data_IF_336516644068
#
_entry.id   IF_336516644068
#
_cell.length_a   1.000
_cell.length_b   1.000
_cell.length_c   1.000
_cell.angle_alpha   90.00
_cell.angle_beta   90.00
_cell.angle_gamma   90.00
#
_symmetry.space_group_name_H-M   'P 1'
#
loop_
_entity.id
_entity.type
_entity.pdbx_description
1 polymer ?
#
# COMPACT_ATOMS: atom_id res chain seq x y z
N UNK A 1 46.50 32.90 -37.26
CA UNK A 1 46.08 32.66 -36.37
C UNK A 1 44.75 32.13 -36.24
N UNK A 2 43.81 31.69 -37.54
CA UNK A 2 42.29 31.25 -37.30
C UNK A 2 41.98 29.81 -37.13
N UNK A 3 42.85 28.72 -37.57
CA UNK A 3 42.60 27.47 -37.51
C UNK A 3 42.48 27.10 -36.20
N UNK A 4 43.21 27.68 -35.27
CA UNK A 4 43.06 26.97 -33.35
C UNK A 4 41.72 27.29 -33.24
N UNK A 5 41.42 28.17 -33.18
CA UNK A 5 39.69 28.70 -32.79
C UNK A 5 38.92 27.86 -33.03
N UNK A 6 38.96 27.52 -34.61
CA UNK A 6 37.68 26.41 -35.18
C UNK A 6 37.63 25.22 -34.31
N UNK A 7 39.20 24.53 -34.04
CA UNK A 7 39.53 23.19 -33.45
C UNK A 7 39.03 23.04 -31.85
N UNK A 8 39.43 24.55 -31.13
CA UNK A 8 38.58 24.19 -29.62
C UNK A 8 37.76 25.16 -29.90
N UNK A 9 36.22 25.44 -30.53
CA UNK A 9 35.53 25.18 -30.86
C UNK A 9 34.96 23.74 -31.26
N UNK A 10 35.19 23.01 -31.99
CA UNK A 10 34.99 21.51 -31.85
C UNK A 10 35.40 20.74 -30.91
N UNK A 11 36.35 20.70 -30.15
CA UNK A 11 36.15 20.06 -29.07
C UNK A 11 35.61 20.64 -27.74
N UNK A 12 35.35 21.94 -27.52
CA UNK A 12 34.54 22.20 -27.13
C UNK A 12 33.11 21.21 -26.97
N UNK A 13 32.25 21.58 -28.32
CA UNK A 13 31.20 20.57 -28.79
C UNK A 13 31.20 19.64 -28.22
N UNK A 14 31.99 18.40 -28.89
CA UNK A 14 32.25 17.83 -28.40
C UNK A 14 32.27 17.23 -26.90
N UNK A 15 33.07 18.11 -26.14
CA UNK A 15 33.21 17.91 -24.69
C UNK A 15 31.64 17.82 -23.86
N UNK A 16 30.85 18.69 -24.61
CA UNK A 16 29.52 19.39 -23.70
C UNK A 16 28.91 18.31 -24.35
N UNK A 17 28.68 17.14 -25.58
CA UNK A 17 27.53 16.48 -26.17
C UNK A 17 28.08 15.03 -24.94
N UNK A 18 29.54 14.88 -24.76
CA UNK A 18 29.42 13.97 -23.77
C UNK A 18 29.48 13.90 -22.22
N UNK A 19 29.02 15.49 -21.91
CA UNK A 19 28.86 15.45 -20.27
C UNK A 19 27.64 14.93 -20.48
N UNK A 20 26.78 15.73 -21.86
CA UNK A 20 25.33 15.21 -21.77
C UNK A 20 24.82 14.28 -21.50
N UNK A 21 25.20 13.25 -22.17
CA UNK A 21 25.30 11.84 -22.49
C UNK A 21 25.34 11.44 -20.79
N UNK A 22 26.54 11.52 -20.19
CA UNK A 22 26.58 10.82 -19.23
C UNK A 22 25.67 11.36 -17.70
N UNK A 23 25.61 12.83 -18.02
CA UNK A 23 24.08 13.37 -17.10
C UNK A 23 22.79 12.58 -17.23
N UNK A 24 22.82 12.32 -18.84
CA UNK A 24 21.48 11.05 -18.64
C UNK A 24 21.51 9.96 -18.69
N UNK A 25 22.76 9.35 -18.36
CA UNK A 25 22.82 7.82 -17.68
C UNK A 25 22.57 8.06 -16.48
N UNK A 26 23.31 8.85 -16.20
CA UNK A 26 23.16 9.22 -14.01
C UNK A 26 21.72 9.36 -13.43
N UNK A 27 21.03 10.35 -14.77
CA UNK A 27 19.64 10.50 -14.63
C UNK A 27 19.12 9.12 -14.53
N UNK A 28 19.06 8.65 -15.49
CA UNK A 28 18.21 7.38 -16.11
C UNK A 28 18.68 6.20 -14.78
N UNK A 29 19.65 5.97 -14.40
CA UNK A 29 19.89 4.84 -13.11
C UNK A 29 19.45 5.44 -12.21
N UNK A 30 19.36 6.61 -11.34
CA UNK A 30 18.55 7.56 -10.00
C UNK A 30 16.81 7.30 -10.58
N UNK A 31 16.48 7.80 -11.14
CA UNK A 31 15.21 7.42 -11.63
C UNK A 31 14.85 5.42 -11.73
N UNK A 32 15.32 5.04 -12.26
CA UNK A 32 14.96 3.76 -12.96
C UNK A 32 15.17 3.11 -11.62
N UNK A 33 15.96 3.16 -10.93
CA UNK A 33 16.38 3.06 -9.74
C UNK A 33 15.08 3.14 -8.17
N UNK A 34 14.98 4.64 -8.48
CA UNK A 34 13.61 4.99 -7.39
C UNK A 34 12.22 4.32 -7.89
N UNK A 35 12.30 4.51 -9.18
CA UNK A 35 10.69 3.67 -9.09
C UNK A 35 10.70 2.06 -9.52
N UNK A 36 11.78 1.27 -9.94
CA UNK A 36 11.84 -0.27 -9.12
C UNK A 36 11.51 -0.25 -7.89
N UNK A 37 12.19 0.93 -6.72
CA UNK A 37 12.41 0.48 -5.27
C UNK A 37 10.68 0.58 -5.20
N UNK A 38 10.40 1.75 -5.38
CA UNK A 38 8.53 2.32 -5.08
C UNK A 38 7.95 1.53 -5.46
N UNK A 39 8.05 0.71 -6.53
CA UNK A 39 7.33 -0.66 -7.44
C UNK A 39 7.08 -1.62 -6.61
N UNK A 40 8.18 -1.69 -5.95
CA UNK A 40 8.70 -2.97 -4.99
C UNK A 40 7.61 -2.56 -3.47
N UNK A 41 7.78 -1.36 -3.50
CA UNK A 41 6.86 -1.37 -1.74
C UNK A 41 5.42 -1.13 -2.33
N UNK A 42 5.19 -0.28 -3.72
CA UNK A 42 3.80 -0.85 -4.04
C UNK A 42 3.60 -2.34 -3.88
N UNK A 43 3.03 -3.35 -3.07
CA UNK A 43 3.12 -4.72 -3.15
C UNK A 43 1.67 -4.83 -3.75
N UNK A 44 1.30 -4.82 -4.99
CA UNK A 44 0.06 -5.37 -5.47
C UNK A 44 -0.31 -6.51 -5.30
N UNK A 45 0.26 -7.88 -4.73
CA UNK A 45 0.27 -8.95 -4.22
C UNK A 45 -1.46 -9.18 -3.11
N UNK A 46 -2.09 -9.03 -4.65
CA UNK A 46 -3.71 -9.37 -4.15
C UNK A 46 -3.49 -9.90 -2.80
N UNK A 47 -3.58 -8.96 -1.56
CA UNK A 47 -3.53 -9.74 0.01
C UNK A 47 -5.35 -10.24 0.22
N UNK A 48 -5.26 -11.74 -0.41
CA UNK A 48 -6.38 -12.76 -0.26
C UNK A 48 -6.05 -13.52 1.31
N UNK A 49 -6.86 -11.91 1.95
CA UNK A 49 -6.94 -12.39 3.73
C UNK A 49 -8.64 -13.12 3.64
N UNK A 50 -9.35 -14.18 3.90
CA UNK A 50 -10.39 -14.43 3.46
C UNK A 50 -10.60 -14.82 5.23
N UNK A 51 -11.93 -13.83 5.52
CA UNK A 51 -12.32 -13.84 6.74
C UNK A 51 -14.24 -14.02 6.91
N UNK A 52 -14.42 -15.08 7.28
CA UNK A 52 -15.61 -15.32 7.56
C UNK A 52 -16.41 -15.18 8.39
N UNK A 53 -17.42 -14.44 8.70
CA UNK A 53 -18.28 -13.94 9.37
C UNK A 53 -19.23 -14.78 9.85
N UNK A 54 -18.98 -16.00 11.25
CA UNK A 54 -20.14 -16.77 11.59
C UNK A 54 -21.08 -16.35 12.23
N UNK A 55 -20.72 -15.14 12.76
CA UNK A 55 -22.02 -14.73 13.91
C UNK A 55 -22.19 -13.37 14.26
N UNK A 56 -23.47 -12.80 14.18
CA UNK A 56 -23.51 -11.32 14.73
C UNK A 56 -24.87 -10.71 14.98
N UNK A 57 -24.15 -10.42 16.86
CA UNK A 57 -25.30 -10.13 18.02
C UNK A 57 -25.15 -9.05 17.50
N UNK A 58 -26.38 -8.11 17.58
CA UNK A 58 -26.89 -6.99 17.65
C UNK A 58 -27.71 -7.02 19.34
N UNK A 59 -27.31 -6.17 20.06
CA UNK A 59 -27.88 -6.32 21.40
C UNK A 59 -28.64 -4.91 21.57
N UNK A 60 -29.56 -5.25 22.75
CA UNK A 60 -30.53 -3.86 22.56
C UNK A 60 -30.08 -2.44 22.79
N UNK A 61 -29.15 -2.85 23.56
CA UNK A 61 -28.63 -0.83 24.36
C UNK A 61 -27.85 -0.59 22.87
N UNK A 62 -27.71 -1.01 21.80
CA UNK A 62 -27.02 -0.19 20.78
C UNK A 62 -25.26 -0.77 20.34
N UNK A 63 -25.18 -1.81 21.07
CA UNK A 63 -23.83 -2.55 21.04
C UNK A 63 -24.15 -3.99 19.91
N UNK A 64 -22.50 -4.36 19.24
CA UNK A 64 -22.90 -5.45 18.55
C UNK A 64 -21.74 -6.23 18.96
N UNK A 65 -21.91 -7.61 18.79
CA UNK A 65 -20.86 -9.01 18.93
C UNK A 65 -20.50 -9.82 17.45
N UNK A 66 -19.79 -9.67 17.13
CA UNK A 66 -19.46 -10.29 16.07
C UNK A 66 -18.39 -11.17 16.03
N UNK A 67 -18.41 -12.48 15.60
CA UNK A 67 -17.81 -13.91 15.33
C UNK A 67 -16.91 -13.80 14.13
N UNK A 68 -15.86 -13.43 14.10
CA UNK A 68 -15.16 -13.55 12.39
C UNK A 68 -14.17 -14.79 12.30
N UNK A 69 -14.04 -15.43 11.87
CA UNK A 69 -13.02 -16.64 11.63
C UNK A 69 -12.43 -16.13 10.36
N UNK A 70 -11.32 -16.38 10.51
CA UNK A 70 -10.01 -16.05 9.36
C UNK A 70 -9.50 -17.00 8.55
N UNK A 71 -9.71 -17.69 7.50
CA UNK A 71 -9.21 -18.71 6.64
C UNK A 71 -7.65 -18.86 6.56
N UNK A 72 -7.14 -20.76 5.98
CA UNK A 72 -5.33 -20.71 6.15
C UNK A 72 -4.68 -19.44 4.91
N UNK A 73 -5.55 -18.62 3.88
CA UNK A 73 -5.19 -17.74 3.17
C UNK A 73 -3.80 -16.70 4.03
N UNK A 74 -2.64 -16.86 2.92
CA UNK A 74 -1.70 -16.06 3.77
C UNK A 74 -1.64 -14.86 3.36
N UNK A 75 -1.23 -13.72 4.04
CA UNK A 75 -1.60 -12.54 4.25
C UNK A 75 -1.60 -11.63 5.65
N UNK A 76 -1.27 -10.29 5.59
CA UNK A 76 -1.57 -9.69 7.17
C UNK A 76 -3.25 -9.38 7.12
N UNK A 77 -2.96 -8.95 8.74
CA UNK A 77 -4.35 -8.11 8.52
C UNK A 77 -3.87 -7.17 9.96
N UNK A 78 -3.96 -5.89 9.42
CA UNK A 78 -3.50 -5.17 10.07
C UNK A 78 -4.53 -4.21 10.85
N UNK A 79 -6.02 -3.49 9.76
CA UNK A 79 -7.43 -3.38 10.51
C UNK A 79 -8.07 -4.28 10.30
N UNK A 80 -9.52 -4.62 10.61
CA UNK A 80 -10.92 -4.67 10.75
C UNK A 80 -11.72 -3.70 10.66
N UNK A 81 -12.13 -3.16 9.49
CA UNK A 81 -13.12 -2.31 9.46
C UNK A 81 -14.90 -3.24 9.24
N UNK A 82 -15.73 -2.42 9.92
CA UNK A 82 -17.33 -3.20 10.52
C UNK A 82 -17.75 -1.99 10.19
N UNK A 83 -18.99 -1.65 9.00
CA UNK A 83 -19.76 -1.18 8.44
C UNK A 83 -21.28 -1.58 8.87
N UNK A 84 -21.86 -1.64 9.56
CA UNK A 84 -23.11 -1.69 9.59
C UNK A 84 -24.22 -0.61 8.99
N UNK A 85 -25.64 -1.16 8.22
CA UNK A 85 -26.17 0.04 7.61
C UNK A 85 -27.95 -0.29 8.17
N UNK A 86 -28.14 0.73 7.98
CA UNK A 86 -29.57 1.44 8.60
C UNK A 86 -30.46 1.03 7.46
N UNK A 87 -31.73 0.79 8.18
CA UNK A 87 -33.25 1.05 6.96
C UNK A 87 -33.09 2.49 6.40
N UNK A 88 -32.78 3.69 7.06
CA UNK A 88 -32.70 5.00 6.87
C UNK A 88 -31.39 5.35 5.55
N UNK A 89 -30.47 4.23 5.51
CA UNK A 89 -29.41 4.55 4.82
C UNK A 89 -28.23 5.64 5.64
N UNK A 90 -28.27 5.34 7.06
CA UNK A 90 -27.32 6.18 8.27
C UNK A 90 -26.32 4.46 8.31
N UNK A 91 -25.38 4.69 8.70
CA UNK A 91 -24.05 3.99 8.24
C UNK A 91 -23.25 4.04 10.28
N UNK A 92 -23.37 2.95 10.78
CA UNK A 92 -22.30 3.02 11.63
C UNK A 92 -20.97 1.90 11.68
N UNK A 93 -20.09 2.93 11.81
CA UNK A 93 -18.46 2.44 11.75
C UNK A 93 -18.10 1.66 12.62
N UNK A 94 -17.31 0.92 12.62
CA UNK A 94 -16.51 0.17 14.06
C UNK A 94 -14.73 -0.03 13.18
N UNK A 95 -13.74 0.45 13.72
CA UNK A 95 -12.33 -0.02 13.31
C UNK A 95 -11.94 -0.32 14.27
N UNK A 96 -11.12 -1.76 14.04
CA UNK A 96 -10.02 -2.23 14.93
C UNK A 96 -8.87 -2.79 14.60
N UNK A 97 -7.70 -1.58 14.52
CA UNK A 97 -6.80 -1.85 14.48
C UNK A 97 -5.18 -2.49 14.99
N UNK A 98 -6.28 -2.79 16.68
CA UNK A 98 -5.04 -3.72 17.55
C UNK A 98 -5.20 -4.80 17.24
N UNK A 99 -3.75 -5.02 16.76
CA UNK A 99 -3.64 -6.54 16.01
C UNK A 99 -3.94 -7.71 16.89
N UNK A 100 -3.99 -7.07 18.62
CA UNK A 100 -4.25 -8.20 19.92
C UNK A 100 -5.72 -8.59 19.70
N UNK A 101 -6.73 -7.80 18.89
CA UNK A 101 -8.13 -7.83 18.75
C UNK A 101 -8.55 -8.43 17.46
N UNK A 102 -7.88 -8.18 16.91
CA UNK A 102 -8.00 -9.20 15.30
C UNK A 102 -7.42 -10.73 15.53
N UNK A 103 -8.32 -11.67 14.66
CA UNK A 103 -7.99 -12.82 14.54
C UNK A 103 -6.82 -13.59 13.55
N UNK A 104 -6.26 -14.32 14.50
CA UNK A 104 -4.76 -15.02 14.21
C UNK A 104 -5.34 -16.01 12.43
N UNK A 105 -4.43 -16.55 11.53
CA UNK A 105 -4.45 -17.37 10.82
C UNK A 105 -5.11 -18.54 11.36
N UNK A 106 -6.33 -19.11 10.57
CA UNK A 106 -7.11 -20.53 11.06
C UNK A 106 -7.92 -20.11 12.89
N UNK A 107 -7.86 -19.14 13.17
CA UNK A 107 -8.40 -18.52 14.75
C UNK A 107 -10.29 -17.72 14.21
N UNK A 108 -10.47 -18.41 14.81
CA UNK A 108 -12.25 -17.63 15.52
C UNK A 108 -12.09 -17.13 16.48
N UNK A 109 -12.29 -15.18 16.28
CA UNK A 109 -12.20 -14.54 17.55
C UNK A 109 -13.78 -13.58 17.60
N UNK A 110 -14.33 -13.40 18.79
CA UNK A 110 -15.74 -12.72 19.22
C UNK A 110 -15.03 -11.34 19.28
N UNK A 111 -15.73 -10.21 18.81
CA UNK A 111 -15.28 -8.96 19.03
C UNK A 111 -16.75 -8.08 19.31
N UNK A 112 -16.81 -7.23 20.00
CA UNK A 112 -17.12 -6.41 20.83
C UNK A 112 -17.51 -5.27 20.29
N UNK A 113 -18.36 -4.58 20.01
CA UNK A 113 -18.32 -3.41 20.30
C UNK A 113 -19.52 -2.91 20.25
N UNK A 114 -18.93 -1.44 21.09
CA UNK A 114 -19.77 -0.74 21.67
C UNK A 114 -20.36 0.58 20.71
N UNK A 115 -21.46 1.13 20.41
CA UNK A 115 -22.09 1.80 19.87
C UNK A 115 -22.31 3.07 20.40
#
# INVERSE_FOLDING_TARGET
MKKVRAQASILSTVLIILISIIAMIIVYNVVLALIKNSAFQINTDKLRTQLDVKDVNLWVTGGASITVKRNSMLGGLDSLKIVFYEENGASHTAVIDEIARLPKILETKRITLAM
#
